data_IF_975589558289
#
_entry.id   IF_975589558289
#
_cell.length_a   1.000
_cell.length_b   1.000
_cell.length_c   1.000
_cell.angle_alpha   90.00
_cell.angle_beta   90.00
_cell.angle_gamma   90.00
#
_symmetry.space_group_name_H-M   'P 1'
#
loop_
_entity.id
_entity.type
_entity.pdbx_description
1 polymer ?
#
# COMPACT_ATOMS: atom_id res chain seq x y z
N UNK A 1 -87.02 0.89 4.79
CA UNK A 1 -86.96 1.65 3.90
C UNK A 1 -85.66 1.55 3.11
N UNK A 2 -85.78 2.32 1.73
CA UNK A 2 -85.15 2.20 1.19
C UNK A 2 -83.92 3.47 1.14
N UNK A 3 -82.56 3.62 1.24
CA UNK A 3 -81.54 4.22 0.75
C UNK A 3 -80.54 3.46 0.28
N UNK A 4 -80.27 3.77 -1.46
CA UNK A 4 -79.63 3.60 -2.28
C UNK A 4 -78.21 4.61 -2.27
N UNK A 5 -77.31 4.69 -2.21
CA UNK A 5 -76.49 5.55 -2.95
C UNK A 5 -75.26 4.62 -3.04
N UNK A 6 -75.13 4.42 -4.37
CA UNK A 6 -73.80 4.25 -5.20
C UNK A 6 -73.34 5.06 -5.98
N UNK A 7 -72.14 5.62 -6.14
CA UNK A 7 -71.24 6.33 -7.07
C UNK A 7 -70.25 6.50 -6.44
N UNK A 8 -69.14 6.57 -7.13
CA UNK A 8 -68.27 6.34 -8.48
C UNK A 8 -67.06 6.70 -7.67
N UNK A 9 -66.26 5.83 -8.43
CA UNK A 9 -64.58 5.93 -8.70
C UNK A 9 -63.58 7.07 -8.45
N UNK A 10 -62.61 6.55 -8.15
CA UNK A 10 -61.23 7.94 -7.71
C UNK A 10 -60.20 6.70 -7.33
N UNK A 11 -59.54 6.63 -9.15
CA UNK A 11 -58.32 6.03 -9.15
C UNK A 11 -57.26 7.33 -8.63
N UNK A 12 -56.09 6.89 -8.02
CA UNK A 12 -55.09 7.56 -7.99
C UNK A 12 -53.99 6.76 -7.43
N UNK A 13 -53.93 6.05 -7.90
CA UNK A 13 -52.43 5.29 -7.16
C UNK A 13 -51.54 6.09 -7.85
N UNK A 14 -51.05 6.88 -6.47
CA UNK A 14 -49.68 7.49 -6.38
C UNK A 14 -48.61 6.52 -6.21
N UNK A 15 -47.98 5.77 -6.92
CA UNK A 15 -46.53 5.53 -6.94
C UNK A 15 -45.88 7.17 -6.76
N UNK A 16 -45.59 7.14 -5.17
CA UNK A 16 -44.83 7.61 -4.66
C UNK A 16 -43.44 7.00 -5.38
N UNK A 17 -42.54 7.57 -6.35
CA UNK A 17 -41.10 7.38 -6.68
C UNK A 17 -40.67 8.41 -5.91
N UNK A 18 -40.07 7.77 -4.70
CA UNK A 18 -39.61 8.35 -3.89
C UNK A 18 -38.16 7.86 -4.16
N UNK A 19 -37.36 9.11 -4.94
CA UNK A 19 -35.78 9.00 -5.22
C UNK A 19 -35.78 8.72 -3.37
N UNK A 20 -35.62 7.67 -2.89
CA UNK A 20 -34.68 7.66 -1.77
C UNK A 20 -33.30 8.82 -1.96
N UNK A 21 -33.60 9.99 -1.18
CA UNK A 21 -32.75 10.83 -0.36
C UNK A 21 -32.40 9.81 0.75
N UNK A 22 -31.39 9.02 0.76
CA UNK A 22 -30.78 9.03 1.96
C UNK A 22 -29.96 9.53 2.83
N UNK A 23 -31.11 10.40 3.63
CA UNK A 23 -30.51 11.28 4.44
C UNK A 23 -30.09 10.46 5.77
N UNK A 24 -28.55 10.78 5.73
CA UNK A 24 -27.85 10.30 6.76
C UNK A 24 -27.55 10.71 8.01
N UNK A 25 -27.43 10.05 8.72
CA UNK A 25 -27.11 10.26 10.28
C UNK A 25 -26.31 10.78 11.31
N UNK A 26 -26.11 11.32 12.15
CA UNK A 26 -24.98 11.66 12.81
C UNK A 26 -24.19 10.48 13.12
N UNK A 27 -25.01 8.84 13.29
CA UNK A 27 -24.85 7.67 13.39
C UNK A 27 -23.40 7.32 12.44
N UNK A 28 -23.70 7.60 11.21
CA UNK A 28 -23.49 7.07 9.78
C UNK A 28 -21.91 8.31 9.69
N UNK A 29 -22.40 9.11 10.58
CA UNK A 29 -20.94 10.58 9.97
C UNK A 29 -19.75 9.64 11.48
N UNK A 30 -20.39 9.00 12.59
CA UNK A 30 -19.16 8.73 13.38
C UNK A 30 -19.16 7.36 12.69
N UNK A 31 -19.50 6.58 12.23
CA UNK A 31 -19.32 5.29 11.30
C UNK A 31 -18.22 5.74 10.54
N UNK A 32 -18.39 6.63 9.86
CA UNK A 32 -17.55 6.70 8.03
C UNK A 32 -16.04 7.57 8.90
N UNK A 33 -16.13 8.38 9.43
CA UNK A 33 -14.83 9.17 10.15
C UNK A 33 -14.25 8.47 10.99
N UNK A 34 -14.64 6.58 11.64
CA UNK A 34 -13.92 5.52 12.67
C UNK A 34 -13.44 4.84 11.33
N UNK A 35 -14.43 4.00 10.53
CA UNK A 35 -13.81 3.93 9.29
C UNK A 35 -12.20 4.24 8.79
N UNK A 36 -12.84 5.47 8.70
CA UNK A 36 -11.52 6.29 8.04
C UNK A 36 -10.00 5.93 8.75
N UNK A 37 -10.57 6.81 9.84
CA UNK A 37 -9.27 6.50 11.12
C UNK A 37 -8.57 5.46 11.16
N UNK A 38 -9.31 4.45 11.67
CA UNK A 38 -8.97 3.33 11.61
C UNK A 38 -8.13 2.70 10.32
N UNK A 39 -8.31 2.80 8.96
CA UNK A 39 -7.82 2.36 8.02
C UNK A 39 -6.45 3.32 7.96
N UNK A 40 -6.43 4.65 8.48
CA UNK A 40 -5.19 5.39 8.58
C UNK A 40 -3.93 4.89 9.78
N UNK A 41 -5.14 4.36 10.87
CA UNK A 41 -3.80 3.63 11.51
C UNK A 41 -3.14 2.57 11.25
N UNK A 42 -3.85 1.39 10.63
CA UNK A 42 -3.76 0.66 9.96
C UNK A 42 -2.29 0.86 8.83
N UNK A 43 -2.61 1.91 8.09
CA UNK A 43 -1.42 2.12 7.68
C UNK A 43 -0.18 3.23 7.69
N UNK A 44 -0.06 3.87 8.66
CA UNK A 44 0.46 4.14 10.07
C UNK A 44 1.36 2.92 10.69
N UNK A 45 0.73 2.40 11.28
CA UNK A 45 1.41 0.86 11.51
C UNK A 45 2.34 -0.49 10.61
N UNK A 46 1.38 -0.24 9.19
CA UNK A 46 2.37 -1.35 8.01
C UNK A 46 3.63 -0.77 7.60
N UNK A 47 3.43 0.86 7.40
CA UNK A 47 4.60 1.60 6.90
C UNK A 47 5.79 1.58 7.88
N UNK A 48 5.61 0.96 8.81
CA UNK A 48 6.66 1.09 10.08
C UNK A 48 6.95 -0.24 10.10
N UNK A 49 6.81 -1.83 9.78
CA UNK A 49 6.67 -2.94 9.85
C UNK A 49 7.50 -4.18 8.75
N UNK A 50 7.19 -2.99 7.41
CA UNK A 50 6.68 -3.67 6.55
C UNK A 50 7.79 -2.22 5.22
N UNK A 51 8.90 -2.50 4.60
CA UNK A 51 9.23 -1.48 3.77
C UNK A 51 8.88 -0.84 2.47
N UNK A 52 7.98 -2.04 1.97
CA UNK A 52 7.74 -1.77 0.43
C UNK A 52 6.12 -2.16 0.50
N UNK A 53 5.45 -1.35 0.06
CA UNK A 53 3.90 -1.49 0.12
C UNK A 53 3.13 -1.41 -1.45
N UNK A 54 2.03 -1.97 -1.84
CA UNK A 54 1.22 -2.04 -2.86
C UNK A 54 0.68 -0.22 -2.55
N UNK A 55 0.87 0.51 -2.81
CA UNK A 55 0.69 1.98 -2.55
C UNK A 55 -0.83 2.08 -3.42
N UNK A 56 -0.83 1.87 -5.12
CA UNK A 56 -2.09 1.81 -5.80
C UNK A 56 -2.92 1.03 -4.87
N UNK A 57 -3.22 0.36 -4.16
CA UNK A 57 -3.75 -0.13 -3.36
C UNK A 57 -4.84 0.24 -2.08
N UNK A 58 -3.45 0.77 -1.61
CA UNK A 58 -3.90 1.55 -0.51
C UNK A 58 -4.20 3.16 -0.66
N UNK A 59 -3.95 3.78 -1.85
CA UNK A 59 -4.50 5.03 -2.28
C UNK A 59 -5.94 4.56 -2.76
N UNK A 60 -6.10 3.60 -3.66
CA UNK A 60 -7.50 3.18 -4.05
C UNK A 60 -8.77 3.20 -2.72
N UNK A 61 -8.49 2.43 -1.63
CA UNK A 61 -8.55 2.23 -0.44
C UNK A 61 -9.17 3.09 0.30
N UNK A 62 -7.90 4.27 0.84
CA UNK A 62 -8.35 5.71 1.22
C UNK A 62 -9.32 6.49 0.66
N UNK A 63 -8.59 6.68 -1.02
CA UNK A 63 -9.86 7.61 -1.82
C UNK A 63 -11.50 6.21 -1.64
N UNK A 64 -11.81 5.87 -1.62
CA UNK A 64 -13.05 5.15 -1.15
C UNK A 64 -13.48 5.28 -0.23
N UNK A 65 -12.65 5.02 1.13
CA UNK A 65 -13.41 5.51 2.07
C UNK A 65 -13.94 7.36 2.78
N UNK A 66 -12.69 7.91 2.14
CA UNK A 66 -12.84 9.32 2.51
C UNK A 66 -13.50 9.85 1.51
N UNK A 67 -14.07 9.48 0.48
CA UNK A 67 -15.07 9.96 -0.42
C UNK A 67 -16.69 9.54 0.44
N UNK A 68 -16.60 9.10 1.11
CA UNK A 68 -17.85 8.43 1.48
C UNK A 68 -17.96 9.08 2.60
N UNK A 69 -16.57 9.30 3.65
CA UNK A 69 -16.66 10.28 4.64
C UNK A 69 -17.30 11.61 4.07
N UNK A 70 -16.54 12.21 2.94
CA UNK A 70 -17.30 13.57 2.30
C UNK A 70 -18.99 13.63 2.21
N UNK A 71 -19.16 12.52 1.93
CA UNK A 71 -20.32 12.51 1.35
C UNK A 71 -21.66 12.69 2.44
N UNK A 72 -21.49 12.04 3.38
CA UNK A 72 -21.76 11.79 4.51
C UNK A 72 -21.74 13.19 5.16
N UNK A 73 -20.75 13.96 5.60
CA UNK A 73 -20.38 15.16 6.20
C UNK A 73 -20.76 16.54 5.20
N UNK A 74 -21.04 16.71 4.03
CA UNK A 74 -21.61 16.79 3.02
C UNK A 74 -23.31 17.02 3.14
N UNK A 75 -23.58 16.14 3.17
CA UNK A 75 -25.51 15.79 3.21
C UNK A 75 -25.84 16.29 4.93
N UNK A 76 -25.28 15.96 5.92
CA UNK A 76 -25.22 16.32 7.06
C UNK A 76 -25.13 18.00 6.84
N UNK A 77 -24.19 18.50 6.06
CA UNK A 77 -23.98 20.17 6.62
C UNK A 77 -22.89 20.38 7.49
N UNK A 78 -22.37 19.21 8.01
CA UNK A 78 -21.25 19.51 8.81
C UNK A 78 -20.11 19.96 8.51
N UNK A 79 -19.43 20.82 9.10
CA UNK A 79 -17.91 21.13 8.69
C UNK A 79 -17.10 20.76 10.05
N UNK A 80 -16.00 19.86 9.62
CA UNK A 80 -15.75 18.95 10.95
C UNK A 80 -13.81 18.99 10.54
N UNK A 81 -12.98 19.57 11.03
CA UNK A 81 -11.50 19.44 11.19
C UNK A 81 -11.13 18.07 11.36
N UNK A 82 -12.16 17.24 11.82
CA UNK A 82 -11.62 15.76 11.80
C UNK A 82 -11.01 14.77 10.63
N UNK A 83 -11.94 15.67 9.44
CA UNK A 83 -11.26 14.66 7.97
C UNK A 83 -10.59 14.98 7.70
N UNK A 84 -9.86 16.91 7.76
CA UNK A 84 -8.92 17.23 7.16
C UNK A 84 -7.89 16.72 7.64
N UNK A 85 -7.68 16.43 9.32
CA UNK A 85 -6.66 15.74 10.55
C UNK A 85 -6.59 14.30 9.90
N UNK A 86 -7.03 13.73 9.42
CA UNK A 86 -7.43 12.30 9.17
C UNK A 86 -6.33 12.08 7.91
N UNK A 87 -7.01 13.19 6.81
CA UNK A 87 -5.83 13.01 5.40
C UNK A 87 -4.71 13.43 5.76
N UNK A 88 -4.31 14.61 6.60
CA UNK A 88 -3.37 14.89 6.33
C UNK A 88 -2.12 13.66 7.59
N UNK A 89 -2.81 12.89 8.08
CA UNK A 89 -2.26 12.08 8.87
C UNK A 89 -1.55 11.08 7.61
N UNK A 90 -2.61 10.86 6.48
CA UNK A 90 -2.53 9.50 5.66
C UNK A 90 -1.65 10.08 4.92
N UNK A 91 -1.36 11.51 4.17
CA UNK A 91 -0.57 12.28 3.68
C UNK A 91 1.24 11.73 4.34
N UNK A 92 0.90 11.96 5.50
CA UNK A 92 2.38 11.79 5.91
C UNK A 92 2.52 10.63 6.05
N UNK A 93 1.66 9.71 6.71
CA UNK A 93 2.15 8.02 6.15
C UNK A 93 2.58 7.32 5.09
N UNK A 94 1.88 8.13 4.23
CA UNK A 94 2.49 7.78 2.89
C UNK A 94 3.60 8.11 2.53
N UNK A 95 3.89 9.47 2.60
CA UNK A 95 5.07 10.20 2.41
C UNK A 95 6.47 9.37 3.32
N UNK A 96 6.32 9.44 4.40
CA UNK A 96 7.33 8.16 5.20
C UNK A 96 7.37 7.19 4.83
N UNK A 97 6.50 6.55 4.42
CA UNK A 97 6.04 4.85 3.75
C UNK A 97 7.42 4.93 2.48
N UNK A 98 6.89 5.67 1.74
CA UNK A 98 7.49 5.87 0.17
C UNK A 98 9.11 6.43 0.76
N UNK A 99 9.45 7.10 1.53
CA UNK A 99 11.27 7.65 1.50
C UNK A 99 11.68 6.37 2.62
N UNK A 100 11.00 5.89 2.96
CA UNK A 100 11.65 4.22 3.85
C UNK A 100 11.74 2.83 2.93
N UNK A 101 10.75 2.86 1.68
CA UNK A 101 10.97 2.20 0.61
C UNK A 101 12.08 2.57 -0.07
N UNK A 102 11.99 3.76 -0.49
CA UNK A 102 13.15 4.59 -1.12
C UNK A 102 14.70 4.22 -0.92
N UNK A 103 14.99 4.63 0.64
CA UNK A 103 15.97 4.28 1.36
C UNK A 103 16.10 2.47 1.55
N UNK A 104 15.17 1.79 1.38
CA UNK A 104 15.72 0.56 1.56
C UNK A 104 16.07 -0.53 -0.08
N UNK A 105 15.80 0.21 -1.03
CA UNK A 105 15.72 0.47 -2.62
C UNK A 105 17.43 0.61 -2.51
N UNK A 106 17.88 1.74 -1.97
CA UNK A 106 18.90 2.32 -2.22
C UNK A 106 19.92 1.31 -1.68
N UNK A 107 19.37 0.86 -0.61
CA UNK A 107 20.46 0.20 0.43
C UNK A 107 20.88 -1.31 0.09
N UNK A 108 19.65 -1.91 -0.89
CA UNK A 108 19.54 -3.45 -1.69
C UNK A 108 20.82 -3.25 -2.59
N UNK A 109 20.26 -1.77 -3.85
CA UNK A 109 21.23 -1.29 -5.14
C UNK A 109 22.81 -1.50 -3.85
N UNK A 110 23.10 -0.90 -3.04
CA UNK A 110 24.58 -0.43 -3.11
C UNK A 110 25.33 -2.04 -2.66
N UNK A 111 24.43 -2.89 -1.74
CA UNK A 111 24.58 -4.34 -1.66
C UNK A 111 25.13 -5.14 -2.48
N UNK A 112 23.96 -5.15 -3.86
CA UNK A 112 23.92 -5.58 -4.93
C UNK A 112 25.10 -5.25 -5.80
N UNK A 113 25.73 -3.48 -5.80
CA UNK A 113 26.83 -3.31 -6.67
C UNK A 113 28.24 -3.75 -5.58
N UNK A 114 28.07 -3.68 -4.52
CA UNK A 114 29.08 -4.51 -3.73
C UNK A 114 29.59 -6.03 -4.16
N UNK A 115 27.77 -6.46 -4.73
CA UNK A 115 28.81 -8.20 -4.50
C UNK A 115 28.83 -8.15 -6.17
N UNK A 116 28.13 -7.24 -7.32
CA UNK A 116 28.77 -7.51 -8.07
C UNK A 116 30.21 -7.03 -8.81
N UNK A 117 30.59 -6.06 -7.74
CA UNK A 117 32.05 -5.52 -8.52
C UNK A 117 33.06 -6.47 -7.68
N UNK A 118 32.51 -7.46 -6.79
CA UNK A 118 33.81 -8.01 -6.39
C UNK A 118 33.84 -9.57 -7.56
N UNK A 119 32.58 -9.66 -8.08
CA UNK A 119 32.19 -10.69 -8.96
C UNK A 119 32.81 -10.92 -10.10
N UNK A 120 32.82 -8.95 -10.52
CA UNK A 120 33.55 -8.71 -11.97
C UNK A 120 35.05 -8.89 -11.47
N UNK A 121 35.75 -8.41 -10.03
CA UNK A 121 37.09 -8.60 -10.19
C UNK A 121 37.66 -9.72 -9.99
N UNK A 122 37.07 -11.02 -9.64
CA UNK A 122 37.22 -12.27 -9.23
C UNK A 122 37.34 -12.94 -10.42
N UNK A 123 36.46 -12.75 -11.25
CA UNK A 123 36.21 -13.21 -12.56
C UNK A 123 37.30 -12.91 -13.98
N UNK A 124 37.71 -11.42 -13.53
CA UNK A 124 38.75 -11.13 -14.37
C UNK A 124 40.55 -11.50 -13.80
N UNK A 125 40.52 -11.73 -12.53
CA UNK A 125 41.47 -12.88 -12.02
C UNK A 125 41.60 -14.28 -12.26
N UNK A 126 40.65 -14.80 -12.30
CA UNK A 126 40.26 -16.39 -12.54
C UNK A 126 40.73 -16.51 -14.20
N UNK A 127 40.40 -15.72 -15.22
CA UNK A 127 41.05 -15.75 -16.09
C UNK A 127 42.09 -15.30 -16.65
N UNK A 128 42.61 -14.95 -15.46
CA UNK A 128 44.66 -14.94 -15.76
C UNK A 128 44.93 -16.05 -14.36
N UNK A 129 44.24 -17.43 -14.30
CA UNK A 129 44.68 -18.07 -13.94
C UNK A 129 44.53 -18.54 -12.23
N UNK A 130 43.98 -17.38 -11.22
CA UNK A 130 44.19 -17.66 -10.37
C UNK A 130 42.92 -18.37 -9.68
N UNK A 131 42.98 -19.41 -8.82
CA UNK A 131 41.69 -20.50 -8.67
C UNK A 131 41.09 -20.09 -7.48
N UNK A 132 39.67 -20.89 -7.41
CA UNK A 132 38.20 -21.08 -6.45
C UNK A 132 37.82 -19.43 -6.00
N UNK A 133 36.90 -18.89 -6.71
CA UNK A 133 36.29 -17.51 -6.69
C UNK A 133 35.43 -18.11 -5.16
N UNK A 134 34.74 -19.13 -4.67
CA UNK A 134 34.33 -18.76 -3.58
C UNK A 134 34.69 -19.35 -2.32
N UNK A 135 36.11 -19.27 -2.10
CA UNK A 135 36.80 -19.19 -0.63
C UNK A 135 37.80 -18.23 -0.74
N UNK A 136 37.67 -16.89 -1.81
CA UNK A 136 38.18 -16.18 -1.85
C UNK A 136 37.16 -14.83 -1.49
N UNK A 137 35.66 -14.87 -0.99
CA UNK A 137 34.66 -14.09 -0.94
C UNK A 137 35.73 -13.35 0.20
N UNK A 138 35.61 -11.44 -0.38
CA UNK A 138 35.73 -10.62 0.56
C UNK A 138 34.52 -10.23 1.83
N UNK A 139 35.19 -9.96 3.07
CA UNK A 139 34.08 -10.03 4.08
C UNK A 139 33.50 -8.86 4.10
N UNK A 140 33.56 -8.08 3.25
CA UNK A 140 32.21 -6.92 2.65
C UNK A 140 31.32 -7.39 1.63
N UNK A 141 31.50 -8.42 0.60
CA UNK A 141 30.95 -8.92 -0.02
C UNK A 141 30.20 -9.95 0.71
N UNK A 142 30.63 -10.88 1.28
CA UNK A 142 30.10 -11.88 2.41
C UNK A 142 28.72 -10.83 3.20
N UNK A 143 29.16 -9.74 3.83
CA UNK A 143 28.50 -8.85 4.53
C UNK A 143 26.99 -8.69 4.06
N UNK A 144 27.40 -8.33 2.45
CA UNK A 144 26.34 -7.72 1.56
C UNK A 144 25.27 -8.83 1.23
N UNK A 145 26.16 -10.10 0.32
CA UNK A 145 25.23 -11.35 0.28
C UNK A 145 24.18 -11.44 1.22
N UNK A 146 25.41 -11.41 2.79
CA UNK A 146 24.05 -12.13 4.14
C UNK A 146 23.06 -10.93 4.43
N UNK A 147 23.09 -9.73 4.01
CA UNK A 147 22.17 -8.41 4.02
C UNK A 147 20.77 -8.71 2.95
N UNK A 148 21.37 -9.02 1.60
CA UNK A 148 20.58 -9.39 0.78
C UNK A 148 19.49 -10.83 1.09
N UNK A 149 20.20 -11.57 1.50
CA UNK A 149 19.36 -13.27 1.65
C UNK A 149 18.75 -12.11 2.83
N UNK A 150 19.51 -12.12 3.60
CA UNK A 150 17.93 -11.61 5.29
C UNK A 150 16.51 -10.96 4.29
N UNK A 151 16.95 -9.96 3.38
CA UNK A 151 15.75 -9.29 3.20
C UNK A 151 15.44 -9.76 1.66
N UNK A 152 15.58 -10.54 1.65
CA UNK A 152 15.11 -11.28 0.31
C UNK A 152 13.73 -10.93 0.01
N UNK A 153 13.05 -11.30 0.49
CA UNK A 153 11.21 -11.05 0.65
C UNK A 153 10.31 -10.08 0.02
N UNK A 154 11.64 -9.11 1.23
CA UNK A 154 11.05 -7.88 1.01
C UNK A 154 11.87 -6.29 -0.21
N UNK A 155 12.57 -7.35 -1.10
CA UNK A 155 13.39 -6.63 -2.05
C UNK A 155 12.71 -6.42 -3.08
N UNK A 156 12.69 -5.46 -4.36
CA UNK A 156 12.09 -5.56 -5.40
C UNK A 156 12.36 -6.52 -6.41
N UNK A 157 11.13 -6.98 -7.53
CA UNK A 157 11.15 -7.91 -8.02
C UNK A 157 12.40 -7.98 -9.22
N UNK A 158 13.27 -7.13 -9.43
CA UNK A 158 14.19 -6.69 -10.11
C UNK A 158 15.79 -7.18 -9.23
N UNK A 159 15.84 -6.58 -7.83
CA UNK A 159 16.83 -6.81 -7.22
C UNK A 159 16.59 -8.40 -6.83
N UNK A 160 15.39 -8.88 -6.59
CA UNK A 160 15.64 -10.50 -6.44
C UNK A 160 16.38 -11.23 -7.40
N UNK A 161 15.61 -11.04 -8.50
CA UNK A 161 16.04 -11.36 -9.92
C UNK A 161 17.33 -11.30 -10.31
N UNK A 162 18.43 -10.20 -9.80
CA UNK A 162 19.64 -9.92 -9.75
C UNK A 162 20.50 -11.03 -8.85
N UNK A 163 19.99 -10.47 -7.47
CA UNK A 163 20.50 -11.57 -6.57
C UNK A 163 20.93 -12.85 -6.81
N UNK A 164 19.30 -13.59 -7.26
CA UNK A 164 19.59 -14.58 -7.78
C UNK A 164 20.58 -15.35 -8.91
N UNK A 165 20.09 -14.46 -9.90
CA UNK A 165 21.78 -14.58 -11.06
C UNK A 165 23.07 -14.25 -10.38
N UNK A 166 23.38 -13.53 -9.79
CA UNK A 166 24.77 -13.51 -9.19
C UNK A 166 25.09 -15.14 -8.07
N UNK A 167 23.89 -15.06 -7.60
CA UNK A 167 24.00 -16.47 -6.84
C UNK A 167 23.88 -17.76 -7.33
N UNK A 168 23.35 -17.78 -8.76
CA UNK A 168 23.30 -18.72 -9.37
C UNK A 168 24.91 -19.12 -9.95
N UNK A 169 25.80 -18.08 -10.56
CA UNK A 169 26.92 -17.90 -10.80
C UNK A 169 27.87 -17.90 -9.81
N UNK A 170 27.92 -17.74 -9.06
CA UNK A 170 28.84 -18.26 -7.77
C UNK A 170 28.16 -19.61 -7.40
N UNK A 171 27.45 -20.47 -7.58
CA UNK A 171 27.32 -21.64 -7.41
C UNK A 171 27.93 -22.87 -8.49
N UNK A 172 27.95 -22.22 -9.88
CA UNK A 172 28.38 -23.18 -11.10
C UNK A 172 29.89 -23.11 -10.72
N UNK A 173 30.81 -22.38 -10.34
CA UNK A 173 32.30 -22.45 -10.22
C UNK A 173 32.53 -23.17 -8.98
#
# INVERSE_FOLDING_TARGET
>A
MKTKATLLIGTAVLALESCETKNYTEEDRITVTTNLENYVDSVESAVQMVPVHNWSLIDERYDSLDSRAEKVYNDLKVEDDNLEMIEERYETAVKNGKAQAENFERTADMHMNNVETWWDKTTADVEKGTKNTAEDIEDATQESLDWLEKNFDKLSDDTKKKYEEVTMKLQKD
#
